data_IF_052827913609
#
_entry.id   IF_052827913609
#
_cell.length_a   1.000
_cell.length_b   1.000
_cell.length_c   1.000
_cell.angle_alpha   90.00
_cell.angle_beta   90.00
_cell.angle_gamma   90.00
#
_symmetry.space_group_name_H-M   'P 1'
#
loop_
_entity.id
_entity.type
_entity.pdbx_description
1 polymer ?
#
# COMPACT_ATOMS: atom_id res chain seq x y z
N UNK A 1 -8.23 -14.61 -0.24
CA UNK A 1 -8.64 -13.45 -0.04
C UNK A 1 -8.22 -12.23 0.10
N UNK A 2 -7.72 -11.12 -0.83
CA UNK A 2 -7.38 -10.00 -1.19
C UNK A 2 -7.45 -9.33 0.75
N UNK A 3 -6.30 -8.90 0.45
CA UNK A 3 -6.22 -8.06 2.31
C UNK A 3 -7.57 -6.52 2.12
N UNK A 4 -8.53 -6.60 2.89
CA UNK A 4 -9.42 -5.86 3.19
C UNK A 4 -8.78 -4.35 2.99
N UNK A 5 -8.91 -3.36 2.52
CA UNK A 5 -8.45 -2.02 2.31
C UNK A 5 -9.80 -1.55 2.79
N UNK A 6 -9.31 -0.50 4.04
CA UNK A 6 -10.93 0.73 4.24
C UNK A 6 -11.53 0.34 2.74
N UNK A 7 -13.13 0.45 3.01
CA UNK A 7 -13.87 1.45 1.73
C UNK A 7 -13.72 2.88 1.34
N UNK A 8 -13.38 3.41 0.37
CA UNK A 8 -12.92 4.65 0.23
C UNK A 8 -14.08 5.54 0.31
N UNK A 9 -14.22 6.03 1.69
CA UNK A 9 -14.83 6.97 2.54
C UNK A 9 -15.34 8.13 1.10
N UNK A 10 -16.60 8.31 1.27
CA UNK A 10 -17.10 9.06 0.68
C UNK A 10 -17.20 10.28 1.10
N UNK A 11 -16.79 11.81 0.89
CA UNK A 11 -15.99 12.93 1.39
C UNK A 11 -18.00 13.36 2.17
N UNK A 12 -18.07 13.22 3.21
CA UNK A 12 -19.09 13.54 4.09
C UNK A 12 -18.67 14.89 3.85
N UNK A 13 -20.10 16.09 3.60
CA UNK A 13 -19.65 17.23 3.40
C UNK A 13 -19.80 18.03 4.68
N UNK A 14 -20.00 17.45 5.39
CA UNK A 14 -19.63 17.98 6.82
C UNK A 14 -17.85 18.10 7.02
N UNK A 15 -17.37 17.69 6.09
CA UNK A 15 -15.49 17.59 6.47
C UNK A 15 -15.33 19.27 5.71
N UNK A 16 -16.52 19.72 4.86
CA UNK A 16 -16.01 21.01 4.39
C UNK A 16 -15.28 22.18 5.09
N UNK A 17 -15.76 22.56 6.56
CA UNK A 17 -15.72 23.29 7.33
C UNK A 17 -14.29 23.14 7.70
N UNK A 18 -12.88 21.95 7.33
CA UNK A 18 -12.35 21.89 8.19
C UNK A 18 -10.84 21.98 7.45
N UNK A 19 -11.17 22.30 6.08
CA UNK A 19 -9.97 23.38 5.82
C UNK A 19 -9.95 24.21 5.40
N UNK A 20 -9.20 24.49 6.95
CA UNK A 20 -7.74 25.49 7.16
C UNK A 20 -7.10 24.92 7.20
N UNK A 21 -6.05 25.92 6.56
CA UNK A 21 -5.33 25.86 5.78
C UNK A 21 -3.86 24.86 6.77
N UNK A 22 -3.67 24.13 6.79
CA UNK A 22 -2.58 23.18 7.23
C UNK A 22 -1.45 23.92 6.25
N UNK A 23 -0.70 24.89 6.82
CA UNK A 23 -0.07 26.10 6.01
C UNK A 23 1.66 24.85 5.66
N UNK A 24 1.88 23.54 6.56
CA UNK A 24 3.17 22.79 6.85
C UNK A 24 2.90 22.02 6.63
N UNK A 25 1.78 20.77 6.26
CA UNK A 25 1.87 19.45 6.55
C UNK A 25 2.08 19.49 4.30
N UNK A 26 3.37 18.12 4.11
CA UNK A 26 3.68 17.47 2.91
C UNK A 26 2.50 16.12 2.99
N UNK A 27 2.83 15.78 1.79
CA UNK A 27 2.07 14.33 1.61
C UNK A 27 3.29 13.72 1.31
N UNK A 28 3.03 12.18 1.85
CA UNK A 28 3.50 10.65 1.50
C UNK A 28 3.27 9.62 1.19
N UNK A 29 3.90 8.92 -0.05
CA UNK A 29 3.30 7.96 0.00
C UNK A 29 3.84 6.45 0.58
N UNK A 30 3.43 5.75 1.12
CA UNK A 30 3.90 4.14 1.87
C UNK A 30 3.27 3.42 1.39
N UNK A 31 4.65 2.88 0.77
CA UNK A 31 4.04 1.87 -0.61
C UNK A 31 4.42 0.40 0.16
N UNK A 32 3.76 -0.34 0.15
CA UNK A 32 4.16 -1.54 0.22
C UNK A 32 4.23 -2.69 -0.77
N UNK A 33 4.98 -3.83 -0.65
CA UNK A 33 5.35 -4.67 -1.73
C UNK A 33 4.88 -6.13 -1.47
N UNK A 34 4.93 -6.93 -2.42
CA UNK A 34 4.38 -7.87 -2.28
C UNK A 34 4.98 -9.05 -4.20
N UNK A 35 5.21 -10.61 -3.97
CA UNK A 35 5.35 -11.09 -5.29
C UNK A 35 3.94 -11.51 -5.55
N UNK A 36 4.37 -12.12 -6.60
CA UNK A 36 2.87 -13.48 -7.10
C UNK A 36 2.94 -14.19 -6.47
N UNK A 37 3.96 -15.16 -5.77
CA UNK A 37 4.41 -16.15 -5.24
C UNK A 37 3.65 -15.70 -3.65
N UNK A 38 3.61 -14.58 -3.17
CA UNK A 38 2.98 -14.19 -1.77
C UNK A 38 1.21 -13.72 -2.01
N UNK A 39 1.16 -13.45 -3.11
CA UNK A 39 -1.22 -13.94 -3.49
C UNK A 39 -1.13 -15.15 -3.49
N UNK A 40 -0.25 -15.70 -4.07
CA UNK A 40 -0.26 -17.55 -4.16
C UNK A 40 -0.87 -18.06 -2.93
N UNK A 41 0.27 -17.94 -1.63
CA UNK A 41 0.60 -18.40 -0.05
C UNK A 41 -0.85 -17.76 0.55
N UNK A 42 -1.33 -16.69 0.26
CA UNK A 42 -2.68 -16.09 0.74
C UNK A 42 -3.76 -16.62 -0.14
N UNK A 43 -3.61 -17.09 -1.66
CA UNK A 43 -4.62 -18.21 -2.01
C UNK A 43 -5.00 -19.48 -1.54
N UNK A 44 -3.86 -19.98 -0.78
CA UNK A 44 -4.12 -21.45 -0.38
C UNK A 44 -2.85 -22.39 -1.07
N UNK A 45 -2.47 -21.81 -1.95
CA UNK A 45 -1.36 -22.32 -2.82
C UNK A 45 0.36 -21.71 -2.38
N UNK A 46 0.72 -22.26 -1.79
CA UNK A 46 1.99 -21.83 -0.76
C UNK A 46 2.73 -22.46 -1.62
N UNK A 47 4.37 -22.18 -1.76
CA UNK A 47 5.34 -22.65 -2.52
C UNK A 47 6.12 -24.24 -1.46
N UNK A 48 6.56 -24.90 -1.65
CA UNK A 48 7.11 -25.99 -1.55
C UNK A 48 7.74 -25.80 -0.12
N UNK A 49 7.33 -26.26 1.33
CA UNK A 49 7.99 -25.79 2.43
C UNK A 49 7.42 -24.81 2.97
N UNK A 50 6.88 -23.62 2.38
CA UNK A 50 5.92 -22.71 2.86
C UNK A 50 4.74 -23.16 3.96
N UNK A 51 4.42 -22.44 5.04
CA UNK A 51 3.25 -22.65 6.00
C UNK A 51 2.10 -21.85 5.11
N UNK A 52 1.00 -22.09 4.71
CA UNK A 52 -0.40 -21.25 4.55
C UNK A 52 -0.69 -20.55 5.41
N UNK A 53 -1.22 -18.95 4.76
CA UNK A 53 -1.83 -18.43 5.74
C UNK A 53 -3.19 -18.92 6.30
N UNK A 54 -3.53 -19.41 7.67
CA UNK A 54 -4.41 -19.25 8.49
C UNK A 54 -5.57 -18.14 8.28
N UNK A 55 -7.09 -18.92 8.66
CA UNK A 55 -7.88 -17.96 8.96
C UNK A 55 -7.65 -16.63 10.11
N UNK A 56 -6.82 -17.34 11.10
CA UNK A 56 -6.59 -16.36 12.39
C UNK A 56 -5.54 -15.21 11.70
N UNK A 57 -4.39 -15.81 10.96
CA UNK A 57 -4.11 -14.56 10.11
C UNK A 57 -4.78 -13.57 9.22
N UNK A 58 -5.61 -14.13 8.90
CA UNK A 58 -6.40 -12.98 7.76
C UNK A 58 -7.42 -12.19 8.61
N UNK A 59 -7.45 -12.70 9.65
CA UNK A 59 -8.79 -12.20 10.92
C UNK A 59 -7.85 -11.25 11.56
N UNK A 60 -6.67 -11.48 12.23
CA UNK A 60 -5.98 -10.16 12.76
C UNK A 60 -4.62 -9.08 11.69
N UNK A 61 -4.60 -9.78 10.72
CA UNK A 61 -4.37 -8.28 9.23
C UNK A 61 -5.40 -7.63 9.54
N UNK A 62 -6.49 -8.19 8.94
CA UNK A 62 -7.93 -7.39 8.38
C UNK A 62 -8.13 -6.26 10.07
N UNK A 63 -8.31 -6.73 11.00
CA UNK A 63 -8.57 -6.10 12.09
C UNK A 63 -7.48 -5.34 12.33
N UNK A 64 -6.07 -5.18 12.02
CA UNK A 64 -4.93 -4.05 11.99
C UNK A 64 -4.89 -3.40 10.98
N UNK A 65 -5.56 -3.91 9.73
CA UNK A 65 -5.84 -2.51 8.72
C UNK A 65 -6.84 -1.99 8.85
N UNK A 66 -7.81 -1.99 9.71
CA UNK A 66 -9.24 -1.48 9.76
C UNK A 66 -8.70 -0.56 10.89
N UNK A 67 -8.35 -0.79 11.47
CA UNK A 67 -7.54 -0.10 12.80
C UNK A 67 -6.81 0.89 12.62
N UNK A 68 -5.48 0.49 11.95
CA UNK A 68 -4.87 1.51 11.20
C UNK A 68 -5.69 2.20 10.35
N UNK A 69 -6.08 1.99 9.31
CA UNK A 69 -6.79 2.91 8.62
C UNK A 69 -7.78 4.05 9.40
N UNK A 70 -8.71 3.52 10.54
CA UNK A 70 -9.46 4.51 11.48
C UNK A 70 -8.68 4.95 12.10
N UNK A 71 -7.57 4.95 12.72
CA UNK A 71 -6.68 5.93 13.26
C UNK A 71 -5.88 6.78 12.35
N UNK A 72 -5.73 6.90 11.22
CA UNK A 72 -5.59 8.16 10.04
C UNK A 72 -6.51 8.64 9.44
N UNK A 73 -7.31 8.01 9.92
CA UNK A 73 -8.83 8.89 9.26
C UNK A 73 -9.17 9.72 10.35
N UNK A 74 -9.07 9.52 11.89
CA UNK A 74 -9.28 10.46 13.34
C UNK A 74 -8.80 10.97 13.01
N UNK A 75 -7.08 11.16 12.97
CA UNK A 75 -5.81 12.13 12.77
C UNK A 75 -6.18 13.02 11.70
N UNK A 76 -6.86 13.23 10.69
CA UNK A 76 -6.87 13.48 9.48
C UNK A 76 -5.90 13.18 8.01
N UNK A 77 -4.70 12.56 9.18
CA UNK A 77 -3.82 12.05 8.28
C UNK A 77 -3.89 11.79 7.18
N UNK A 78 -5.05 10.95 6.99
CA UNK A 78 -5.49 9.80 5.37
C UNK A 78 -5.98 10.48 4.86
N UNK A 79 -5.17 10.27 3.33
CA UNK A 79 -5.95 11.08 1.98
C UNK A 79 -6.21 9.43 1.38
N UNK A 80 -5.42 8.93 0.81
CA UNK A 80 -6.14 7.82 0.30
C UNK A 80 -5.48 6.17 0.75
N UNK A 81 -6.08 5.20 0.52
CA UNK A 81 -5.14 4.14 0.66
C UNK A 81 -5.99 2.76 -0.49
N UNK A 82 -4.94 2.27 -1.25
CA UNK A 82 -5.44 1.37 -2.16
C UNK A 82 -4.37 -0.02 -2.05
N UNK A 83 -4.91 -1.37 -1.98
CA UNK A 83 -4.64 -2.53 -2.22
C UNK A 83 -4.91 -2.84 -3.92
N UNK A 84 -3.50 -3.62 -4.40
CA UNK A 84 -3.56 -4.07 -5.70
C UNK A 84 -3.90 -5.48 -5.93
N UNK A 85 -4.55 -6.02 -6.89
CA UNK A 85 -4.99 -7.36 -6.76
C UNK A 85 -3.27 -7.94 -7.53
N UNK A 86 -3.68 -9.47 -7.30
CA UNK A 86 -2.04 -10.19 -8.04
C UNK A 86 -1.73 -9.86 -9.08
N UNK A 87 -0.24 -9.72 -9.38
CA UNK A 87 1.10 -9.12 -10.38
C UNK A 87 0.56 -9.76 -11.72
N UNK A 88 -0.03 -11.21 -11.34
CA UNK A 88 -0.19 -11.74 -12.71
C UNK A 88 -1.30 -10.82 -14.02
N UNK A 89 -2.21 -10.14 -13.34
CA UNK A 89 -3.11 -9.39 -13.41
C UNK A 89 -2.75 -7.79 -14.18
N UNK A 90 -1.51 -7.95 -14.28
CA UNK A 90 -0.49 -6.62 -14.77
C UNK A 90 -0.59 -6.46 -16.19
N UNK A 91 -1.07 -5.52 -17.24
CA UNK A 91 -0.83 -5.32 -18.35
C UNK A 91 0.50 -4.04 -18.46
N UNK A 92 1.92 -4.55 -19.05
CA UNK A 92 2.64 -3.86 -19.30
C UNK A 92 3.05 -3.08 -20.79
N UNK A 93 2.82 -1.87 -21.09
CA UNK A 93 2.82 -1.23 -22.28
C UNK A 93 3.80 -0.43 -22.29
N UNK A 94 4.44 -0.68 -23.56
CA UNK A 94 5.93 0.01 -24.11
C UNK A 94 5.73 0.11 -25.62
N UNK A 95 6.30 1.62 -25.91
CA UNK A 95 6.51 1.58 -27.33
C UNK A 95 7.67 1.04 -27.77
N UNK A 96 7.39 0.32 -29.01
CA UNK A 96 8.26 -0.31 -30.05
C UNK A 96 7.81 0.18 -31.51
N UNK A 97 9.19 0.99 -32.08
CA UNK A 97 8.73 1.42 -33.08
C UNK A 97 8.08 2.47 -33.42
N UNK A 98 7.37 3.30 -32.58
CA UNK A 98 6.23 4.40 -32.85
C UNK A 98 4.99 3.51 -32.15
N UNK A 99 5.01 2.30 -32.02
CA UNK A 99 3.75 1.65 -32.05
C UNK A 99 3.26 0.69 -30.53
N UNK A 100 2.42 1.06 -29.64
CA UNK A 100 2.50 0.77 -28.06
C UNK A 100 2.00 -1.10 -28.46
N UNK A 101 3.09 -1.72 -27.42
CA UNK A 101 3.22 -3.19 -27.32
C UNK A 101 2.67 -3.68 -26.12
N UNK A 102 1.34 -4.01 -25.88
CA UNK A 102 0.98 -4.68 -24.68
C UNK A 102 1.84 -6.00 -24.12
N UNK A 103 2.23 -6.65 -22.67
CA UNK A 103 2.21 -7.97 -22.24
C UNK A 103 1.80 -8.00 -21.13
N UNK A 104 1.11 -8.99 -20.66
CA UNK A 104 0.22 -9.56 -19.93
C UNK A 104 1.64 -10.59 -18.82
N UNK A 105 1.08 -10.24 -17.61
CA UNK A 105 1.80 -10.64 -16.54
C UNK A 105 3.94 -10.19 -16.29
N UNK A 106 3.82 -9.56 -16.23
CA UNK A 106 5.06 -8.85 -17.14
C UNK A 106 6.57 -9.33 -16.15
N UNK A 107 6.32 -9.79 -14.72
CA UNK A 107 6.75 -10.36 -13.89
C UNK A 107 7.31 -11.77 -13.39
N UNK A 108 8.14 -11.78 -13.16
CA UNK A 108 8.50 -12.96 -12.16
C UNK A 108 7.81 -13.59 -10.89
N UNK A 109 7.15 -14.86 -10.79
CA UNK A 109 6.70 -15.09 -9.59
C UNK A 109 7.15 -14.47 -8.34
N UNK A 110 8.76 -14.66 -8.01
CA UNK A 110 8.92 -13.88 -6.78
C UNK A 110 9.37 -12.51 -7.11
N UNK A 111 9.21 -11.33 -7.72
CA UNK A 111 9.38 -10.26 -8.05
C UNK A 111 8.55 -9.77 -7.64
N UNK A 112 9.30 -8.65 -6.43
CA UNK A 112 8.06 -7.96 -5.37
C UNK A 112 7.91 -6.92 -6.41
N UNK A 113 6.56 -6.68 -6.39
CA UNK A 113 6.20 -5.24 -6.97
C UNK A 113 4.92 -4.54 -5.91
N UNK A 114 4.73 -3.20 -6.87
CA UNK A 114 3.67 -2.52 -5.78
C UNK A 114 2.77 -3.49 -5.25
N UNK A 115 2.46 -3.53 -4.43
CA UNK A 115 0.92 -4.49 -3.97
C UNK A 115 -0.31 -3.68 -3.07
N UNK A 116 0.55 -1.94 -2.96
CA UNK A 116 -0.92 -1.41 -2.26
C UNK A 116 -0.09 -0.02 -1.74
N UNK A 117 -0.88 1.22 -1.47
CA UNK A 117 -0.14 2.13 -1.00
C UNK A 117 -1.08 2.73 0.25
N UNK A 118 -0.62 3.84 1.13
CA UNK A 118 -1.28 4.63 1.77
C UNK A 118 -0.79 5.88 1.25
N UNK A 119 -1.44 7.03 1.15
CA UNK A 119 -1.36 8.32 0.74
C UNK A 119 -1.57 8.96 2.01
N UNK A 120 -0.59 9.82 2.70
CA UNK A 120 -0.97 10.72 4.57
C UNK A 120 -0.18 11.95 3.64
N UNK A 121 -0.55 12.83 4.33
CA UNK A 121 -0.90 13.69 4.69
C UNK A 121 -1.07 14.42 6.13
N UNK A 122 0.96 14.58 6.56
CA UNK A 122 1.27 14.90 7.91
C UNK A 122 2.25 15.72 7.85
N UNK A 123 2.65 16.16 9.05
CA UNK A 123 3.54 17.28 9.36
C UNK A 123 4.71 17.37 9.32
N UNK A 124 5.26 15.88 9.23
CA UNK A 124 6.77 15.91 8.82
C UNK A 124 7.75 14.69 8.31
N UNK A 125 8.32 14.31 7.61
CA UNK A 125 8.99 13.43 7.02
C UNK A 125 9.26 11.85 8.21
N UNK A 126 9.78 12.89 9.59
CA UNK A 126 9.50 11.73 10.87
C UNK A 126 8.30 10.95 11.15
N UNK A 127 7.16 12.48 10.93
CA UNK A 127 5.45 11.73 11.30
C UNK A 127 5.19 10.73 10.13
N UNK A 128 5.64 10.61 8.97
CA UNK A 128 5.47 9.76 7.58
C UNK A 128 6.10 8.34 8.29
N UNK A 129 7.64 8.40 8.92
CA UNK A 129 8.04 7.34 9.10
C UNK A 129 7.85 6.53 10.39
N UNK A 130 7.48 7.36 11.27
CA UNK A 130 6.02 7.07 12.58
C UNK A 130 5.15 5.39 11.69
N UNK A 131 4.52 6.39 10.74
CA UNK A 131 2.84 5.82 10.29
C UNK A 131 3.49 4.16 9.54
N UNK A 132 4.08 4.66 8.59
CA UNK A 132 5.12 3.35 8.22
C UNK A 132 5.52 2.62 9.36
N UNK A 133 6.18 2.84 9.69
CA UNK A 133 6.84 1.55 11.12
C UNK A 133 5.75 0.72 11.73
N UNK A 134 4.54 1.60 11.71
CA UNK A 134 3.62 0.82 12.32
C UNK A 134 2.84 -0.82 11.18
N UNK A 135 3.12 0.06 10.28
CA UNK A 135 2.83 -0.97 8.87
C UNK A 135 3.50 -2.31 9.21
N UNK A 136 4.46 -2.13 9.30
CA UNK A 136 5.84 -3.28 9.67
C UNK A 136 5.31 -3.95 10.61
N UNK A 137 4.51 -3.60 11.47
CA UNK A 137 3.86 -5.11 12.51
C UNK A 137 2.39 -5.16 12.19
N UNK A 138 1.84 -5.21 11.02
CA UNK A 138 1.26 -6.12 10.28
C UNK A 138 0.75 -7.36 10.72
N UNK A 139 0.30 -7.97 11.28
CA UNK A 139 0.40 -9.62 11.60
C UNK A 139 0.11 -10.21 10.68
N UNK A 140 1.10 -11.81 10.51
CA UNK A 140 0.96 -12.61 8.47
C UNK A 140 1.88 -13.57 9.45
N UNK A 141 2.15 -14.65 8.98
CA UNK A 141 2.82 -15.69 9.21
C UNK A 141 4.37 -15.11 9.40
N UNK A 142 5.36 -16.31 10.24
CA UNK A 142 6.44 -15.50 10.43
C UNK A 142 7.36 -15.04 9.18
N UNK A 143 7.23 -16.08 8.66
CA UNK A 143 8.24 -15.73 7.20
C UNK A 143 7.46 -14.73 6.23
N UNK A 144 6.70 -14.00 6.37
CA UNK A 144 6.06 -13.24 5.51
C UNK A 144 6.60 -12.11 6.14
N UNK A 145 6.56 -11.68 7.86
CA UNK A 145 6.75 -10.73 8.87
C UNK A 145 8.22 -10.29 8.75
N UNK A 146 8.87 -11.53 8.66
CA UNK A 146 10.62 -11.18 8.27
C UNK A 146 10.80 -10.51 7.05
N UNK A 147 10.19 -10.97 6.09
CA UNK A 147 10.62 -9.95 4.86
C UNK A 147 10.23 -9.31 4.53
N UNK A 148 8.89 -8.56 5.29
CA UNK A 148 8.34 -7.37 4.41
C UNK A 148 9.06 -6.24 5.42
N UNK A 149 8.67 -5.21 4.16
CA UNK A 149 9.12 -3.63 4.50
C UNK A 149 8.14 -2.90 3.92
N UNK A 150 8.41 -1.42 4.27
CA UNK A 150 7.68 -0.04 3.47
C UNK A 150 8.65 0.87 2.63
N UNK A 151 8.13 1.29 1.81
CA UNK A 151 8.93 2.37 1.71
C UNK A 151 8.51 3.84 1.63
N UNK A 152 9.28 4.71 2.27
CA UNK A 152 8.11 6.29 2.12
C UNK A 152 8.56 7.27 1.54
N UNK A 153 7.83 7.39 0.44
CA UNK A 153 8.49 8.91 -0.56
C UNK A 153 7.74 9.91 -0.50
N UNK A 154 8.05 11.40 0.00
CA UNK A 154 7.72 12.47 -0.39
C UNK A 154 6.90 12.36 -1.81
N UNK A 155 5.95 13.30 -2.05
CA UNK A 155 4.83 13.64 -3.40
C UNK A 155 5.50 14.87 -3.51
N UNK A 156 6.24 15.03 -4.82
CA UNK A 156 6.02 16.05 -5.11
C UNK A 156 4.69 17.04 -5.42
N UNK A 157 4.40 18.25 -5.09
CA UNK A 157 3.54 19.38 -4.83
C UNK A 157 3.84 20.14 -6.21
N UNK A 158 5.22 20.41 -6.61
CA UNK A 158 5.49 21.51 -7.85
C UNK A 158 6.47 20.80 -8.31
N UNK A 159 6.97 21.36 -9.47
CA UNK A 159 8.38 21.37 -10.50
C UNK A 159 9.77 21.25 -9.28
N UNK A 160 9.60 22.27 -8.80
CA UNK A 160 11.00 22.14 -7.77
C UNK A 160 11.10 21.35 -7.23
N UNK A 161 10.20 20.84 -6.33
CA UNK A 161 10.42 19.42 -5.67
C UNK A 161 10.98 18.02 -6.55
N UNK A 162 10.81 18.36 -7.46
CA UNK A 162 11.07 17.39 -8.85
C UNK A 162 12.71 17.41 -9.23
N UNK A 163 13.42 18.77 -8.77
CA UNK A 163 14.88 19.02 -8.79
C UNK A 163 15.19 19.81 -10.64
N UNK A 164 13.75 20.23 -11.60
CA UNK A 164 13.99 20.57 -12.33
C UNK A 164 12.89 21.84 -12.37
#
# INVERSE_FOLDING_TARGET
MAPTFPAKARPDERAAGRLESREDTMKYLILMYGSQQDYNEMAGQPAPGQPSWTPEDFAAMGAFMESFGKDLTDSGELIDAQGLIAPVHTRRIRLRDGLPVVTDGPYAETEEVLAGFWLVDCESFDRATEIAARLTGCPGPDHVRDRAYVDVRPVADSQEDLGV
#
